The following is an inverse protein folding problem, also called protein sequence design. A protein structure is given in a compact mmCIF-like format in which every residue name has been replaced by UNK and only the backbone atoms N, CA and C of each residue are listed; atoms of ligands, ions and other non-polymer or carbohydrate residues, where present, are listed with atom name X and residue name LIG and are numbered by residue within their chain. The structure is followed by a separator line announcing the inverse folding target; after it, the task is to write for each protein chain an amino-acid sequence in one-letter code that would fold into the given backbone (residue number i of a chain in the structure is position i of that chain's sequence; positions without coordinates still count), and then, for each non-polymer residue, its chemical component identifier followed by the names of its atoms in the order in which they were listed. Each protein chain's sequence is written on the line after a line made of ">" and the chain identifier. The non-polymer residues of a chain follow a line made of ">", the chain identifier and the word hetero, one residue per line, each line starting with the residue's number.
data_IF_597693335117
#
_entry.id   IF_597693335117
#
_cell.length_a   1.000
_cell.length_b   1.000
_cell.length_c   1.000
_cell.angle_alpha   90.00
_cell.angle_beta   90.00
_cell.angle_gamma   90.00
#
_symmetry.space_group_name_H-M   'P 1'
#
loop_
_entity.id
_entity.type
_entity.pdbx_description
1 polymer ?
#
# COMPACT_ATOMS: atom_id res chain seq x y z
N UNK A 1 -22.66 0.10 22.62
CA UNK A 1 -21.24 -0.59 21.36
C UNK A 1 -21.92 -2.01 20.14
N UNK A 2 -22.40 -2.28 21.88
CA UNK A 2 -22.85 -3.71 21.24
C UNK A 2 -23.56 -4.09 20.32
N UNK A 3 -24.96 -3.50 19.99
CA UNK A 3 -26.13 -3.29 19.30
C UNK A 3 -25.47 -2.76 17.71
N UNK A 4 -25.12 -1.57 17.60
CA UNK A 4 -24.43 -1.55 16.57
C UNK A 4 -23.45 -2.31 15.84
N UNK A 5 -22.45 -2.83 16.28
CA UNK A 5 -21.87 -4.14 15.61
C UNK A 5 -22.69 -5.17 14.97
N UNK A 6 -23.47 -5.69 15.89
CA UNK A 6 -24.79 -6.59 15.53
C UNK A 6 -25.60 -6.16 14.13
N UNK A 7 -25.99 -5.58 14.18
CA UNK A 7 -27.19 -4.27 12.87
C UNK A 7 -25.98 -4.55 11.75
N UNK A 8 -24.66 -3.72 11.62
CA UNK A 8 -24.16 -3.64 10.95
C UNK A 8 -24.11 -5.69 9.31
N UNK A 9 -23.41 -5.84 10.99
CA UNK A 9 -23.24 -7.68 10.22
C UNK A 9 -24.26 -8.29 9.89
N UNK A 10 -25.73 -7.90 10.28
CA UNK A 10 -26.82 -8.41 9.28
C UNK A 10 -27.16 -7.80 8.35
N UNK A 11 -26.94 -6.25 8.30
CA UNK A 11 -27.01 -5.44 7.06
C UNK A 11 -26.24 -6.33 6.02
N UNK A 12 -24.81 -6.45 6.17
CA UNK A 12 -23.57 -6.90 5.58
C UNK A 12 -24.36 -7.94 4.44
N UNK A 13 -25.33 -8.87 5.10
CA UNK A 13 -25.81 -10.02 4.75
C UNK A 13 -26.75 -9.64 3.40
N UNK A 14 -27.34 -8.43 3.57
CA UNK A 14 -28.13 -7.96 2.48
C UNK A 14 -27.74 -7.53 1.04
N UNK A 15 -26.32 -7.16 1.14
CA UNK A 15 -25.58 -6.59 0.87
C UNK A 15 -25.26 -7.38 -0.73
N UNK A 16 -25.46 -7.10 -2.15
CA UNK A 16 -25.00 -8.13 -3.38
C UNK A 16 -23.70 -7.72 -3.57
N UNK A 17 -23.18 -6.43 -3.10
CA UNK A 17 -21.24 -6.12 -3.82
C UNK A 17 -20.63 -6.38 -2.46
N UNK A 18 -21.01 -7.26 -1.44
CA UNK A 18 -20.24 -7.81 -0.35
C UNK A 18 -20.20 -9.11 -0.30
N UNK A 19 -18.88 -9.93 -0.67
CA UNK A 19 -18.60 -10.95 -0.43
C UNK A 19 -17.54 -11.43 0.91
N UNK A 20 -18.05 -12.06 2.17
CA UNK A 20 -17.96 -12.90 3.02
C UNK A 20 -18.07 -14.36 3.24
N UNK A 21 -16.45 -14.68 2.71
CA UNK A 21 -16.40 -16.06 2.65
C UNK A 21 -15.98 -16.25 3.81
N UNK A 22 -16.39 -17.95 4.54
CA UNK A 22 -16.12 -18.60 5.47
C UNK A 22 -14.48 -18.71 5.33
N UNK A 23 -13.79 -17.90 6.46
CA UNK A 23 -12.01 -18.80 6.72
C UNK A 23 -11.84 -20.29 7.05
N UNK A 24 -12.76 -21.10 7.57
CA UNK A 24 -12.89 -22.38 7.79
C UNK A 24 -12.65 -23.20 6.24
N UNK A 25 -14.10 -22.49 4.83
CA UNK A 25 -14.07 -23.57 3.65
C UNK A 25 -12.42 -23.05 3.37
N UNK A 26 -11.30 -21.74 3.40
CA UNK A 26 -10.73 -21.45 2.55
C UNK A 26 -9.39 -22.51 3.43
N UNK A 27 -9.74 -22.54 4.82
CA UNK A 27 -8.37 -23.08 5.42
C UNK A 27 -8.83 -24.81 5.36
N UNK A 28 -9.58 -25.41 4.55
CA UNK A 28 -10.50 -26.99 4.93
C UNK A 28 -9.14 -27.76 4.70
N UNK A 29 -8.53 -27.71 3.45
CA UNK A 29 -7.59 -28.24 3.30
C UNK A 29 -5.75 -27.70 4.08
N UNK A 30 -5.33 -27.19 4.88
CA UNK A 30 -4.92 -26.62 6.17
C UNK A 30 -4.19 -24.99 5.66
N UNK A 31 -3.36 -24.55 6.63
CA UNK A 31 -2.99 -23.39 5.94
C UNK A 31 -2.14 -22.63 5.04
N UNK A 32 -1.25 -23.70 5.01
CA UNK A 32 -0.67 -23.81 3.72
C UNK A 32 -1.33 -23.99 2.57
N UNK A 33 -2.43 -24.70 2.55
CA UNK A 33 -3.23 -25.12 1.15
C UNK A 33 -4.48 -24.57 1.23
N UNK A 34 -4.70 -23.40 0.79
CA UNK A 34 -6.17 -22.32 0.79
C UNK A 34 -6.86 -23.37 -0.22
N UNK A 35 -7.92 -23.13 0.06
CA UNK A 35 -8.68 -23.64 -0.92
C UNK A 35 -9.49 -22.56 -1.51
N UNK A 36 -9.11 -22.90 -3.09
CA UNK A 36 -9.63 -21.76 -4.02
C UNK A 36 -11.20 -21.14 -3.88
N UNK A 37 -11.49 -20.14 -3.69
CA UNK A 37 -12.91 -19.65 -3.72
C UNK A 37 -13.58 -19.99 -5.24
N UNK A 38 -14.82 -19.94 -5.48
CA UNK A 38 -15.62 -20.22 -6.67
C UNK A 38 -15.63 -19.15 -7.51
N UNK A 39 -15.35 -17.59 -6.67
CA UNK A 39 -15.07 -16.24 -7.56
C UNK A 39 -13.84 -16.46 -7.84
N UNK A 40 -13.21 -17.07 -8.34
CA UNK A 40 -11.06 -16.96 -8.73
C UNK A 40 -11.85 -17.12 -9.94
N UNK A 41 -11.40 -16.15 -10.82
CA UNK A 41 -11.33 -16.54 -12.34
C UNK A 41 -13.00 -16.26 -13.08
N UNK A 42 -13.62 -15.73 -12.07
CA UNK A 42 -15.24 -15.21 -12.05
C UNK A 42 -15.14 -13.98 -11.67
N UNK A 43 -14.76 -13.19 -12.10
CA UNK A 43 -14.38 -11.77 -11.42
C UNK A 43 -15.61 -11.03 -12.55
N UNK A 44 -14.98 -11.38 -13.65
CA UNK A 44 -15.88 -10.66 -15.02
C UNK A 44 -17.23 -11.15 -14.58
N UNK A 45 -17.51 -12.45 -14.70
CA UNK A 45 -19.19 -12.78 -14.63
C UNK A 45 -19.80 -11.77 -13.88
N UNK A 46 -18.73 -11.51 -12.19
CA UNK A 46 -19.65 -11.53 -11.33
C UNK A 46 -19.96 -9.62 -11.35
N UNK A 47 -19.34 -9.32 -11.94
CA UNK A 47 -19.39 -7.58 -12.80
C UNK A 47 -20.62 -7.28 -13.71
N UNK A 48 -20.35 -8.36 -14.68
CA UNK A 48 -21.12 -8.54 -15.82
C UNK A 48 -20.21 -7.98 -17.24
N UNK A 49 -19.29 -7.72 -17.15
CA UNK A 49 -18.02 -7.17 -17.95
C UNK A 49 -17.06 -7.53 -18.07
N UNK A 50 -15.68 -7.25 -18.59
CA UNK A 50 -14.38 -7.52 -18.79
C UNK A 50 -13.82 -6.28 -18.20
N UNK A 51 -14.05 -5.74 -17.60
CA UNK A 51 -13.36 -4.54 -17.34
C UNK A 51 -12.23 -4.78 -16.48
N UNK A 52 -11.10 -3.82 -16.29
CA UNK A 52 -9.50 -4.15 -15.88
C UNK A 52 -10.09 -3.81 -14.41
N UNK A 53 -9.50 -5.01 -13.43
CA UNK A 53 -9.95 -5.20 -12.18
C UNK A 53 -8.73 -4.51 -11.38
N UNK A 54 -9.36 -3.54 -10.39
CA UNK A 54 -8.18 -2.92 -9.07
C UNK A 54 -8.92 -3.19 -8.09
N UNK A 55 -7.57 -3.43 -6.92
CA UNK A 55 -8.09 -3.68 -5.80
C UNK A 55 -7.14 -2.84 -4.73
N UNK A 56 -7.77 -2.25 -4.03
CA UNK A 56 -7.40 -1.88 -2.36
C UNK A 56 -7.16 -2.64 -1.58
N UNK A 57 -6.07 -2.80 -0.96
CA UNK A 57 -5.75 -3.91 0.12
C UNK A 57 -6.14 -3.00 1.60
N UNK A 58 -6.89 -3.50 2.45
CA UNK A 58 -7.02 -3.02 3.84
C UNK A 58 -7.39 -1.70 3.84
N UNK A 59 -8.98 -2.02 2.65
CA UNK A 59 -9.29 -0.63 2.41
C UNK A 59 -10.35 0.11 3.80
N UNK A 60 -10.53 -0.77 4.77
CA UNK A 60 -11.14 0.27 5.78
C UNK A 60 -12.73 0.01 5.58
N UNK A 61 -13.01 1.57 5.60
CA UNK A 61 -14.23 1.95 5.30
C UNK A 61 -14.70 1.82 3.68
N UNK A 62 -13.47 1.78 3.04
CA UNK A 62 -13.83 1.66 1.44
C UNK A 62 -13.54 3.05 0.53
N UNK A 63 -13.47 4.11 1.43
CA UNK A 63 -13.41 5.50 1.09
C UNK A 63 -12.69 5.48 -0.16
N UNK A 64 -11.49 5.07 -0.32
CA UNK A 64 -10.48 5.20 -1.22
C UNK A 64 -11.38 4.37 -2.49
N UNK A 65 -11.80 2.73 -2.35
CA UNK A 65 -12.12 2.27 -3.38
C UNK A 65 -13.61 2.64 -4.13
N UNK A 66 -14.28 3.24 -3.46
CA UNK A 66 -15.26 4.17 -3.81
C UNK A 66 -14.95 5.43 -4.89
N UNK A 67 -14.07 5.92 -3.99
CA UNK A 67 -13.75 7.34 -4.27
C UNK A 67 -12.52 7.28 -6.31
N UNK A 68 -11.88 6.05 -6.36
CA UNK A 68 -11.41 5.68 -7.25
C UNK A 68 -12.57 5.01 -8.15
N UNK A 69 -13.50 4.51 -7.78
CA UNK A 69 -14.89 3.86 -8.74
C UNK A 69 -15.51 4.79 -9.40
N UNK A 70 -15.98 6.01 -8.58
CA UNK A 70 -17.04 6.60 -9.23
C UNK A 70 -16.27 7.85 -10.23
N UNK A 71 -14.66 7.70 -10.53
CA UNK A 71 -13.81 8.38 -11.10
C UNK A 71 -13.70 8.02 -12.67
N UNK A 72 -13.95 6.77 -12.08
CA UNK A 72 -13.45 5.60 -13.47
C UNK A 72 -14.22 4.59 -13.45
N UNK A 73 -15.61 4.89 -14.23
CA UNK A 73 -16.44 4.03 -14.41
C UNK A 73 -16.29 2.79 -15.74
N UNK A 74 -14.43 2.78 -16.44
CA UNK A 74 -14.31 1.87 -17.30
C UNK A 74 -13.21 0.81 -16.38
N UNK A 75 -13.13 0.73 -15.39
CA UNK A 75 -12.52 0.08 -14.42
C UNK A 75 -13.75 -0.72 -13.37
N UNK A 76 -13.38 -1.94 -12.34
CA UNK A 76 -13.73 -2.83 -11.93
C UNK A 76 -12.90 -2.82 -10.13
N UNK A 77 -14.02 -2.23 -9.38
CA UNK A 77 -12.91 -1.83 -7.78
C UNK A 77 -13.26 -2.79 -6.99
N UNK A 78 -12.70 -3.60 -6.04
CA UNK A 78 -12.72 -4.30 -5.00
C UNK A 78 -11.81 -3.96 -3.82
N UNK A 79 -12.44 -3.64 -2.87
CA UNK A 79 -12.20 -3.51 -1.33
C UNK A 79 -12.26 -4.63 -0.39
N UNK A 80 -11.01 -4.96 -0.09
CA UNK A 80 -10.37 -6.00 0.69
C UNK A 80 -9.94 -5.19 1.90
N UNK A 81 -10.78 -5.56 3.17
CA UNK A 81 -10.27 -5.41 4.34
C UNK A 81 -11.07 -7.53 5.44
N UNK A 82 -10.30 -7.20 6.56
CA UNK A 82 -11.01 -8.04 7.45
C UNK A 82 -12.20 -7.85 8.28
N UNK A 83 -12.40 -6.60 8.63
CA UNK A 83 -13.12 -5.99 9.71
C UNK A 83 -14.42 -5.95 8.66
N UNK A 84 -15.62 -6.56 8.67
CA UNK A 84 -16.44 -6.60 7.98
C UNK A 84 -17.74 -5.12 8.80
N UNK A 85 -17.68 -4.56 9.79
CA UNK A 85 -18.26 -3.99 10.33
C UNK A 85 -17.45 -2.41 9.62
N UNK A 86 -16.22 -2.57 9.38
CA UNK A 86 -15.78 -1.31 8.58
C UNK A 86 -16.37 -1.46 7.09
N UNK A 87 -16.27 -2.23 6.29
CA UNK A 87 -17.04 -2.52 4.63
C UNK A 87 -18.12 -2.14 4.72
N UNK A 88 -18.58 -2.43 6.23
CA UNK A 88 -20.08 -2.08 5.94
C UNK A 88 -20.24 -0.54 5.29
N UNK A 89 -19.59 0.40 5.75
CA UNK A 89 -19.56 1.65 5.07
C UNK A 89 -19.76 1.58 3.77
N UNK A 90 -18.63 1.40 3.03
CA UNK A 90 -18.49 1.61 2.00
C UNK A 90 -19.72 0.36 1.00
N UNK A 91 -19.98 -1.26 1.44
CA UNK A 91 -20.72 -1.91 0.90
C UNK A 91 -22.08 -1.14 0.94
N UNK A 92 -22.60 -0.59 1.77
CA UNK A 92 -23.94 0.25 2.33
C UNK A 92 -23.68 1.57 1.08
N UNK A 93 -22.79 2.39 1.18
CA UNK A 93 -22.97 3.73 -0.12
C UNK A 93 -22.95 3.01 -1.21
N UNK A 94 -22.03 2.03 -1.66
CA UNK A 94 -21.57 1.40 -3.52
C UNK A 94 -23.43 0.88 -3.72
N UNK A 95 -24.53 0.13 -2.54
CA UNK A 95 -25.70 -0.10 -2.94
C UNK A 95 -26.99 0.98 -2.76
N UNK A 96 -26.42 1.82 -1.84
CA UNK A 96 -27.50 3.01 -1.95
C UNK A 96 -27.66 4.13 -3.70
N UNK A 97 -26.21 3.75 -3.81
CA UNK A 97 -25.80 4.78 -5.10
C UNK A 97 -25.57 3.79 -6.29
N UNK A 98 -25.57 2.59 -6.11
CA UNK A 98 -26.43 1.64 -7.34
C UNK A 98 -24.65 1.49 -8.29
N UNK A 99 -23.74 1.47 -7.33
CA UNK A 99 -22.28 1.38 -8.02
C UNK A 99 -22.24 0.04 -9.22
N UNK A 100 -22.14 0.16 -9.87
CA UNK A 100 -21.86 -1.31 -10.44
C UNK A 100 -20.48 -2.10 -10.61
N UNK A 101 -19.62 -0.74 -10.35
CA UNK A 101 -17.86 -1.64 -10.43
C UNK A 101 -17.38 -1.44 -9.47
N UNK A 102 -18.26 -1.74 -8.44
CA UNK A 102 -17.78 -2.05 -7.35
C UNK A 102 -18.28 -3.15 -6.50
N UNK A 103 -17.14 -4.10 -5.50
CA UNK A 103 -17.41 -4.96 -4.83
C UNK A 103 -16.28 -4.86 -3.16
N UNK A 104 -16.67 -5.57 -2.45
CA UNK A 104 -16.13 -5.44 -1.37
C UNK A 104 -15.44 -7.17 -0.70
N UNK A 105 -14.85 -7.53 -0.17
CA UNK A 105 -13.91 -8.90 0.22
C UNK A 105 -13.81 -8.77 1.38
N UNK A 106 -14.64 -9.48 2.35
CA UNK A 106 -14.33 -9.63 3.72
C UNK A 106 -13.45 -11.04 3.75
N UNK A 107 -11.91 -10.56 3.73
CA UNK A 107 -10.82 -11.76 3.56
C UNK A 107 -9.95 -10.80 4.91
N UNK A 108 -8.58 -11.86 5.10
CA UNK A 108 -7.70 -12.00 5.49
C UNK A 108 -6.50 -11.49 4.17
N UNK A 109 -6.10 -10.72 3.93
CA UNK A 109 -4.85 -10.34 2.70
C UNK A 109 -4.06 -11.59 2.39
N UNK A 110 -3.65 -11.90 3.80
CA UNK A 110 -2.93 -13.36 3.55
C UNK A 110 -3.63 -14.69 2.74
N UNK A 111 -5.16 -14.48 3.08
CA UNK A 111 -5.69 -15.38 2.03
C UNK A 111 -6.14 -15.02 -0.07
N UNK A 112 -5.54 -14.03 -0.07
CA UNK A 112 -6.22 -13.42 -0.81
C UNK A 112 -5.57 -14.40 -2.24
N UNK A 113 -4.78 -15.29 -2.78
CA UNK A 113 -4.86 -16.22 -3.84
C UNK A 113 -5.90 -16.78 -4.03
N UNK A 114 -6.67 -17.07 -3.17
CA UNK A 114 -7.42 -17.61 -3.25
C UNK A 114 -8.70 -17.37 -3.70
N UNK A 115 -8.74 -16.07 -4.31
CA UNK A 115 -9.90 -15.46 -4.91
C UNK A 115 -9.55 -14.69 -6.24
N UNK A 116 -8.72 -15.05 -6.59
CA UNK A 116 -7.94 -13.98 -7.54
C UNK A 116 -7.15 -15.21 -8.38
N UNK A 117 -7.37 -15.38 -9.86
CA UNK A 117 -6.84 -16.22 -10.89
C UNK A 117 -5.27 -15.23 -11.58
N UNK A 118 -4.42 -16.36 -12.32
CA UNK A 118 -3.26 -15.59 -13.01
C UNK A 118 -3.74 -14.42 -13.80
N UNK A 119 -3.10 -13.44 -13.77
CA UNK A 119 -3.93 -12.39 -14.83
C UNK A 119 -4.87 -11.83 -14.51
N UNK A 120 -5.45 -11.94 -13.36
CA UNK A 120 -7.05 -11.40 -13.33
C UNK A 120 -7.44 -9.82 -13.02
N UNK A 121 -6.17 -9.36 -12.17
CA UNK A 121 -6.02 -7.85 -11.43
C UNK A 121 -4.81 -7.35 -12.62
N UNK A 122 -5.20 -5.89 -12.38
CA UNK A 122 -4.57 -5.11 -13.42
C UNK A 122 -3.70 -4.18 -12.43
N UNK A 123 -4.36 -3.95 -11.19
CA UNK A 123 -3.43 -3.19 -10.36
C UNK A 123 -4.01 -3.24 -8.42
N UNK A 124 -3.04 -3.18 -8.13
CA UNK A 124 -3.03 -3.32 -6.38
C UNK A 124 -2.62 -1.65 -6.02
N UNK A 125 -3.55 -1.33 -4.67
CA UNK A 125 -3.48 -0.35 -3.75
C UNK A 125 -3.32 -0.74 -2.74
N UNK A 126 -2.45 0.48 -1.77
CA UNK A 126 -1.92 0.16 -0.68
C UNK A 126 -2.57 1.36 -0.04
N UNK A 127 -2.44 1.86 0.50
CA UNK A 127 -3.34 3.02 1.18
C UNK A 127 -3.57 3.06 2.60
N UNK A 128 -2.73 4.08 2.88
CA UNK A 128 -2.54 3.85 4.58
C UNK A 128 -2.80 2.61 5.29
N UNK A 129 -2.20 1.44 4.71
CA UNK A 129 -1.41 0.74 5.33
C UNK A 129 -0.44 0.13 6.73
N UNK A 130 -0.88 -0.76 7.64
CA UNK A 130 0.09 -0.68 8.55
C UNK A 130 1.68 -1.07 8.40
N UNK A 131 2.21 -0.12 9.01
CA UNK A 131 3.85 -0.46 8.61
C UNK A 131 4.45 -1.27 9.26
N UNK A 132 3.78 -2.20 10.61
CA UNK A 132 4.38 -3.68 10.72
C UNK A 132 5.65 -3.28 11.18
N UNK A 133 5.66 -2.31 12.01
CA UNK A 133 7.44 -2.32 12.23
C UNK A 133 8.20 -3.25 12.82
N UNK A 134 7.09 -4.21 13.91
CA UNK A 134 8.13 -5.53 14.54
C UNK A 134 7.84 -6.87 12.91
N UNK A 135 7.37 -7.14 12.11
CA UNK A 135 6.91 -8.15 11.32
C UNK A 135 6.86 -7.49 9.80
N UNK A 136 8.44 -8.14 9.21
CA UNK A 136 8.49 -7.95 7.90
C UNK A 136 7.42 -8.05 6.87
N UNK A 137 7.28 -9.58 7.27
CA UNK A 137 6.39 -10.34 6.28
C UNK A 137 5.12 -10.33 6.32
N UNK A 138 4.65 -8.80 7.85
CA UNK A 138 2.95 -8.64 7.92
C UNK A 138 3.15 -7.43 7.08
N UNK A 139 4.09 -7.21 6.45
CA UNK A 139 4.20 -5.65 5.49
C UNK A 139 3.09 -5.96 3.93
N UNK A 140 2.58 -5.27 3.41
CA UNK A 140 1.78 -5.07 2.51
C UNK A 140 2.63 -5.10 1.42
N UNK A 141 3.99 -4.65 1.61
CA UNK A 141 5.02 -4.46 0.33
C UNK A 141 6.20 -5.34 0.19
N UNK A 142 6.18 -6.23 1.48
CA UNK A 142 7.16 -7.19 1.35
C UNK A 142 7.36 -7.71 0.70
N UNK A 143 8.51 -8.86 0.34
CA UNK A 143 8.68 -9.52 -0.89
C UNK A 143 8.07 -11.24 -0.52
N UNK A 144 7.23 -11.37 0.20
CA UNK A 144 6.05 -12.61 0.57
C UNK A 144 5.08 -12.27 -0.16
N UNK A 145 4.50 -10.74 0.26
CA UNK A 145 3.23 -9.86 -0.58
C UNK A 145 3.14 -10.14 -2.06
N UNK A 146 4.58 -9.79 -2.25
CA UNK A 146 4.77 -9.41 -3.89
C UNK A 146 5.03 -10.34 -4.65
N UNK A 147 4.89 -11.80 -3.79
CA UNK A 147 4.76 -13.15 -4.49
C UNK A 147 3.60 -13.49 -4.81
N UNK A 148 2.97 -12.76 -3.91
CA UNK A 148 1.42 -13.03 -3.77
C UNK A 148 0.45 -12.60 -4.94
N UNK A 149 1.16 -10.97 -5.20
CA UNK A 149 0.47 -10.20 -5.81
C UNK A 149 0.92 -10.66 -7.37
N UNK A 150 2.28 -11.23 -7.12
CA UNK A 150 2.55 -12.29 -8.78
C UNK A 150 1.92 -12.52 -9.71
N UNK A 151 1.20 -13.65 -8.43
CA UNK A 151 0.32 -14.65 -9.30
C UNK A 151 -0.85 -14.17 -9.50
N UNK A 152 -1.12 -12.96 -9.46
CA UNK A 152 -2.64 -12.82 -10.09
C UNK A 152 -2.67 -11.92 -10.97
N UNK A 153 -1.48 -10.92 -11.00
CA UNK A 153 -1.17 -9.31 -11.71
C UNK A 153 -1.41 -10.14 -13.12
N UNK A 154 -1.91 -9.05 -13.84
CA UNK A 154 -1.63 -8.67 -15.26
C UNK A 154 -0.01 -8.95 -15.69
N UNK A 155 0.96 -9.42 -16.50
CA UNK A 155 2.08 -8.94 -17.09
C UNK A 155 2.42 -7.44 -16.73
N UNK A 156 3.15 -6.60 -16.34
CA UNK A 156 3.43 -5.36 -16.33
C UNK A 156 1.79 -4.56 -14.78
N UNK A 157 1.79 -5.43 -14.29
CA UNK A 157 0.54 -5.10 -13.57
C UNK A 157 1.06 -4.49 -12.23
N UNK A 158 0.49 -3.21 -11.84
CA UNK A 158 1.19 -1.97 -10.65
C UNK A 158 1.07 -2.18 -9.70
N UNK A 159 1.75 -1.70 -8.48
CA UNK A 159 1.56 -2.04 -7.15
C UNK A 159 1.78 -0.41 -6.67
N UNK A 160 0.46 -0.22 -6.24
CA UNK A 160 0.80 1.66 -5.71
C UNK A 160 0.80 1.66 -4.13
N UNK A 161 1.40 2.69 -3.63
CA UNK A 161 1.69 2.78 -2.06
C UNK A 161 1.22 4.12 -1.67
N UNK A 162 0.59 4.35 -1.00
CA UNK A 162 0.60 5.94 -0.60
C UNK A 162 0.09 6.13 1.15
N UNK A 163 0.74 6.72 1.61
CA UNK A 163 0.74 6.45 2.97
C UNK A 163 1.41 7.75 3.44
N UNK A 164 1.38 8.04 4.98
CA UNK A 164 1.34 8.68 5.54
C UNK A 164 3.51 8.25 6.83
N UNK A 165 3.46 6.88 6.52
CA UNK A 165 4.20 6.15 6.99
C UNK A 165 5.78 6.25 6.03
N UNK A 166 6.59 7.51 6.57
CA UNK A 166 7.56 7.43 6.11
C UNK A 166 8.77 5.92 6.15
N UNK A 167 8.51 5.25 7.24
CA UNK A 167 8.87 3.78 7.28
C UNK A 167 8.78 3.13 6.24
N UNK A 168 7.17 2.79 6.06
CA UNK A 168 6.85 2.34 5.13
C UNK A 168 7.20 2.53 3.71
N UNK A 169 7.43 3.95 3.39
CA UNK A 169 7.77 4.20 2.40
C UNK A 169 9.01 3.93 1.71
N UNK A 170 10.09 4.24 2.39
CA UNK A 170 11.06 3.87 2.55
C UNK A 170 11.75 2.48 2.62
N UNK A 171 10.97 1.57 3.21
CA UNK A 171 11.00 0.08 3.55
C UNK A 171 11.23 -0.08 1.78
N UNK A 172 9.83 0.34 1.19
CA UNK A 172 8.56 -0.37 0.11
C UNK A 172 9.89 -0.17 -1.02
N UNK A 173 10.31 1.54 -0.95
CA UNK A 173 11.34 1.62 -2.24
C UNK A 173 12.75 0.94 -1.99
N UNK A 174 13.17 0.66 -0.74
CA UNK A 174 14.54 -0.27 -0.55
C UNK A 174 14.13 -2.07 -1.14
N UNK A 175 12.80 -2.80 -1.13
CA UNK A 175 12.12 -3.61 -1.47
C UNK A 175 12.52 -3.81 -3.04
N UNK A 176 11.68 -2.66 -3.71
CA UNK A 176 11.70 -2.56 -5.03
C UNK A 176 13.71 -2.05 -5.62
N UNK A 177 14.33 -1.80 -5.00
CA UNK A 177 15.56 -1.52 -5.34
C UNK A 177 16.72 -2.91 -5.45
N UNK A 178 16.39 -3.42 -4.34
CA UNK A 178 16.94 -4.79 -3.64
C UNK A 178 16.54 -5.84 -5.15
N UNK A 179 15.04 -5.59 -5.43
CA UNK A 179 14.57 -6.55 -6.68
C UNK A 179 14.75 -5.79 -7.99
N UNK A 180 15.11 -4.62 -8.02
CA UNK A 180 15.09 -3.91 -9.57
C UNK A 180 14.14 -3.83 -9.97
N UNK A 181 13.03 -3.55 -9.20
CA UNK A 181 11.57 -3.66 -9.81
C UNK A 181 11.53 -1.71 -10.43
N UNK A 182 11.06 -1.89 -11.72
CA UNK A 182 10.53 -0.61 -12.07
C UNK A 182 9.58 0.65 -11.46
N UNK A 183 9.93 1.40 -11.14
CA UNK A 183 9.35 2.61 -10.13
C UNK A 183 8.72 3.45 -11.54
N UNK A 184 7.52 3.51 -11.01
CA UNK A 184 7.00 4.71 -12.29
C UNK A 184 6.71 6.35 -11.62
N UNK A 185 6.83 6.09 -10.48
CA UNK A 185 6.78 7.40 -9.54
C UNK A 185 6.94 6.77 -8.05
N UNK A 186 7.65 8.43 -7.87
CA UNK A 186 8.10 8.44 -6.30
C UNK A 186 8.37 9.99 -6.06
N UNK A 187 7.54 9.86 -4.47
CA UNK A 187 7.35 11.16 -3.67
C UNK A 187 7.60 11.02 -2.79
N UNK A 188 8.83 11.43 -1.90
CA UNK A 188 8.08 11.53 -0.23
C UNK A 188 7.42 12.54 0.90
N UNK A 189 6.92 13.98 -0.29
CA UNK A 189 5.93 14.71 -0.32
C UNK A 189 4.88 14.88 -0.97
N UNK A 190 3.65 14.29 -1.40
CA UNK A 190 2.60 14.13 -2.34
C UNK A 190 1.99 15.49 -2.52
N UNK A 191 2.08 16.36 -1.27
CA UNK A 191 1.26 17.57 -1.47
C UNK A 191 1.92 18.81 -1.49
N UNK A 192 3.21 18.87 -1.11
CA UNK A 192 4.18 19.98 -0.75
C UNK A 192 4.00 20.82 0.38
N UNK A 193 3.88 19.88 1.59
CA UNK A 193 3.38 20.02 3.35
C UNK A 193 4.89 20.44 3.80
N UNK A 194 5.91 20.12 3.68
CA UNK A 194 6.83 20.41 4.23
C UNK A 194 7.86 21.33 3.85
N UNK A 195 8.50 22.52 4.95
CA UNK A 195 8.65 23.39 4.71
C UNK A 195 10.45 23.54 3.49
N UNK A 196 10.62 22.62 3.25
CA UNK A 196 11.21 22.86 1.69
C UNK A 196 11.04 23.55 0.74
N UNK A 197 9.73 23.50 0.69
CA UNK A 197 8.91 23.98 -0.80
C UNK A 197 8.84 25.60 -0.42
N UNK A 198 9.27 26.03 0.86
CA UNK A 198 9.51 27.72 1.30
C UNK A 198 10.45 28.11 0.27
N UNK A 199 11.56 27.56 0.23
CA UNK A 199 12.93 28.20 -0.17
C UNK A 199 13.35 28.80 -1.59
N UNK A 200 12.44 28.31 -2.67
CA UNK A 200 12.48 28.16 -3.95
C UNK A 200 10.98 28.93 -4.32
N UNK A 201 11.02 30.31 -4.68
CA UNK A 201 9.80 30.91 -5.34
C UNK A 201 10.10 30.63 -6.49
N UNK A 202 9.17 30.47 -7.33
CA UNK A 202 8.72 30.65 -8.78
C UNK A 202 9.62 29.61 -9.80
N UNK A 203 9.86 28.52 -9.83
CA UNK A 203 9.48 27.34 -10.98
C UNK A 203 9.49 26.35 -10.58
N UNK A 204 8.67 25.65 -12.11
CA UNK A 204 8.15 24.89 -12.01
C UNK A 204 8.62 23.39 -11.34
N UNK A 205 7.48 22.83 -10.73
CA UNK A 205 7.35 21.66 -9.47
C UNK A 205 8.47 20.33 -10.19
N UNK A 206 9.45 20.85 -9.76
CA UNK A 206 10.33 19.75 -9.83
C UNK A 206 9.77 18.75 -8.98
N UNK A 207 9.35 17.36 -9.33
CA UNK A 207 9.53 16.27 -8.95
C UNK A 207 11.06 15.84 -8.44
N UNK A 208 11.22 16.09 -6.69
CA UNK A 208 12.95 15.69 -6.67
C UNK A 208 12.59 14.39 -6.21
N UNK A 209 13.26 13.91 -7.13
CA UNK A 209 13.63 12.24 -7.19
C UNK A 209 13.97 11.70 -6.42
N UNK A 210 13.49 10.49 -6.06
CA UNK A 210 14.18 9.76 -4.36
C UNK A 210 15.59 9.48 -4.15
N UNK A 211 16.23 10.26 -4.19
CA UNK A 211 17.53 10.49 -3.58
C UNK A 211 17.17 11.07 -1.81
N UNK A 212 17.04 9.98 -0.64
CA UNK A 212 16.64 10.30 0.23
C UNK A 212 18.12 10.43 1.40
N UNK A 213 17.77 11.75 2.00
CA UNK A 213 18.57 11.79 2.92
C UNK A 213 19.28 10.86 3.68
N UNK A 214 20.44 10.19 3.68
CA UNK A 214 21.09 9.44 5.37
C UNK A 214 20.38 10.21 6.33
N UNK A 215 20.04 9.30 7.11
CA UNK A 215 19.49 9.61 8.42
C UNK A 215 21.27 10.49 8.63
N UNK A 216 21.08 11.26 10.01
CA UNK A 216 22.20 12.23 10.44
C UNK A 216 23.49 11.43 10.89
N UNK A 217 24.04 11.14 10.30
CA UNK A 217 25.19 10.71 11.17
C UNK A 217 26.18 11.36 11.82
N UNK A 218 26.94 11.20 13.10
CA UNK A 218 27.08 11.96 13.92
C UNK A 218 28.87 12.61 13.28
N UNK A 219 29.29 13.63 13.32
CA UNK A 219 30.29 13.84 13.17
C UNK A 219 31.61 13.55 13.70
N UNK A 220 32.59 12.35 12.42
CA UNK A 220 34.04 12.44 13.04
C UNK A 220 34.90 13.37 12.10
N UNK A 221 35.62 13.84 12.48
CA UNK A 221 36.51 14.86 11.70
C UNK A 221 37.69 13.96 10.89
N UNK A 222 38.43 14.67 10.27
CA UNK A 222 38.84 14.66 9.27
C UNK A 222 40.34 13.89 9.41
N UNK A 223 40.84 12.76 8.22
CA UNK A 223 41.86 12.11 8.27
C UNK A 223 42.24 11.95 6.39
N UNK A 224 43.09 12.91 6.24
CA UNK A 224 43.71 12.53 4.85
C UNK A 224 44.16 10.93 4.70
N UNK A 225 44.10 10.40 3.78
CA UNK A 225 45.20 9.87 2.69
C UNK A 225 45.01 9.24 1.07
N UNK A 226 45.49 9.67 0.44
CA UNK A 226 45.95 9.67 -0.72
C UNK A 226 45.64 7.93 -1.86
N UNK A 227 44.99 8.67 -2.83
CA UNK A 227 45.23 7.89 -4.00
C UNK A 227 45.48 6.13 -4.05
N UNK A 228 44.65 5.38 -4.76
CA UNK A 228 44.81 4.84 -6.54
C UNK A 228 43.75 4.41 -6.76
N UNK A 229 43.95 4.93 -8.00
CA UNK A 229 42.82 4.67 -9.34
C UNK A 229 43.22 2.87 -9.53
N UNK A 230 41.93 2.64 -10.27
CA UNK A 230 41.39 1.45 -10.84
C UNK A 230 40.36 2.26 -12.00
N UNK A 231 40.27 2.31 -12.89
CA UNK A 231 39.34 2.52 -14.42
C UNK A 231 38.59 0.53 -14.54
N UNK A 232 37.43 0.87 -14.02
CA UNK A 232 36.77 -0.36 -14.75
C UNK A 232 35.72 0.15 -15.59
N UNK A 233 36.08 0.07 -17.17
CA UNK A 233 34.64 0.05 -18.20
C UNK A 233 34.03 -0.85 -17.68
N UNK A 234 32.54 -0.15 -18.21
CA UNK A 234 31.45 -0.62 -18.03
C UNK A 234 30.50 -0.56 -17.54
N UNK A 235 29.95 0.80 -16.74
CA UNK A 235 28.38 1.26 -16.48
C UNK A 235 27.42 1.27 -17.83
N UNK A 236 26.40 0.53 -18.08
CA UNK A 236 25.33 1.02 -18.76
C UNK A 236 24.89 1.98 -17.79
N UNK A 237 24.84 3.19 -18.83
CA UNK A 237 24.33 4.18 -18.81
C UNK A 237 22.72 4.46 -18.08
N UNK A 238 22.43 4.96 -16.93
CA UNK A 238 21.28 5.13 -16.62
C UNK A 238 20.64 5.91 -17.25
N UNK A 239 19.71 5.34 -17.59
CA UNK A 239 18.61 5.97 -18.92
C UNK A 239 17.87 7.49 -17.61
N UNK A 240 18.04 8.65 -17.94
CA UNK A 240 17.59 9.31 -17.58
C UNK A 240 15.94 9.50 -17.34
N UNK A 241 15.01 8.47 -16.45
CA UNK A 241 14.17 8.92 -16.28
C UNK A 241 13.55 10.00 -16.25
N UNK A 242 12.43 9.45 -17.20
CA UNK A 242 11.75 10.76 -17.73
C UNK A 242 10.83 11.39 -16.33
N UNK A 243 10.63 12.44 -16.15
CA UNK A 243 10.10 13.23 -14.91
C UNK A 243 8.80 11.93 -14.69
N UNK A 244 8.32 11.36 -13.72
CA UNK A 244 7.80 10.68 -12.60
C UNK A 244 6.40 11.11 -13.03
N UNK A 245 5.17 11.13 -13.54
CA UNK A 245 4.30 11.61 -13.75
C UNK A 245 3.01 11.04 -12.66
N UNK A 246 2.65 12.05 -11.79
CA UNK A 246 1.90 11.24 -10.29
C UNK A 246 0.37 11.17 -11.30
N UNK A 247 -0.10 10.08 -11.43
CA UNK A 247 -1.34 9.85 -11.50
C UNK A 247 -2.71 10.83 -10.74
N UNK A 248 -3.52 11.89 -11.78
CA UNK A 248 -4.23 12.39 -10.86
C UNK A 248 -5.60 11.96 -9.71
N UNK A 249 -5.81 10.81 -9.83
CA UNK A 249 -6.39 10.30 -8.86
C UNK A 249 -5.62 9.86 -7.45
N UNK A 250 -4.33 9.92 -7.57
CA UNK A 250 -3.21 9.55 -6.25
C UNK A 250 -3.58 10.77 -5.50
N UNK A 251 -3.82 12.22 -6.04
CA UNK A 251 -4.24 13.45 -5.51
C UNK A 251 -5.73 14.23 -5.08
N UNK A 252 -6.24 13.53 -6.24
CA UNK A 252 -8.20 13.83 -5.97
C UNK A 252 -8.34 13.37 -5.53
N UNK A 253 -8.12 11.94 -4.76
CA UNK A 253 -8.72 11.36 -3.68
C UNK A 253 -7.83 11.61 -2.28
N UNK A 254 -8.55 11.66 -1.45
CA UNK A 254 -8.36 12.08 0.08
C UNK A 254 -9.28 11.73 1.08
N UNK A 255 -9.05 10.60 1.73
CA UNK A 255 -9.56 10.05 2.79
C UNK A 255 -9.37 10.70 3.83
N UNK A 256 -10.77 10.30 4.98
CA UNK A 256 -10.54 11.42 6.08
C UNK A 256 -9.52 11.26 6.97
N UNK A 257 -8.70 10.05 7.14
CA UNK A 257 -7.63 9.69 7.49
C UNK A 257 -6.35 10.64 7.16
N UNK A 258 -6.72 10.78 5.61
CA UNK A 258 -5.51 11.48 5.29
C UNK A 258 -5.39 13.19 4.96
N UNK A 259 -6.66 13.69 4.94
CA UNK A 259 -6.94 15.28 5.30
C UNK A 259 -6.69 15.12 6.95
N UNK A 260 -6.55 14.23 8.29
CA UNK A 260 -6.60 14.68 9.75
C UNK A 260 -4.66 14.37 9.69
N UNK A 261 -4.13 13.57 8.51
CA UNK A 261 -2.71 14.07 8.64
C UNK A 261 -2.24 15.38 8.56
N UNK A 262 -2.49 15.46 7.14
CA UNK A 262 -1.98 16.84 6.61
C UNK A 262 -2.58 18.13 7.28
N UNK A 263 -3.77 17.82 8.14
CA UNK A 263 -4.16 19.02 9.07
C UNK A 263 -3.10 18.72 9.97
N UNK A 264 -2.24 17.58 10.63
CA UNK A 264 -1.44 17.68 11.49
C UNK A 264 -0.19 18.04 11.05
N UNK A 265 0.61 18.44 9.72
CA UNK A 265 1.82 18.60 9.24
C UNK A 265 2.33 17.04 8.69
N UNK A 266 2.04 16.22 8.56
CA UNK A 266 2.86 14.97 8.51
C UNK A 266 2.38 15.40 6.61
N UNK A 267 3.63 15.00 5.88
CA UNK A 267 4.18 14.73 4.61
C UNK A 267 3.36 13.20 4.17
N UNK A 268 2.54 13.28 3.08
CA UNK A 268 1.70 12.19 2.87
C UNK A 268 2.82 11.77 1.44
N UNK A 269 3.02 10.37 1.43
CA UNK A 269 4.35 9.98 0.59
C UNK A 269 3.65 8.90 -0.68
N UNK A 270 3.70 8.67 -1.62
CA UNK A 270 3.72 8.00 -2.51
C UNK A 270 4.73 7.13 -3.35
N UNK A 271 4.68 5.90 -3.77
CA UNK A 271 5.35 5.38 -4.54
C UNK A 271 4.18 4.18 -5.67
N UNK A 272 4.94 4.11 -6.58
CA UNK A 272 3.88 3.01 -7.48
C UNK A 272 5.33 2.19 -8.63
N UNK A 273 5.28 1.26 -8.44
CA UNK A 273 5.96 0.29 -9.54
C UNK A 273 5.50 -0.85 -10.17
N UNK A 274 6.30 -1.94 -10.92
CA UNK A 274 5.59 -2.67 -11.44
C UNK A 274 6.28 -3.98 -11.21
N UNK A 275 5.20 -4.85 -10.90
CA UNK A 275 6.31 -6.24 -10.74
C UNK A 275 6.32 -7.07 -12.10
N UNK A 276 7.84 -7.22 -12.58
CA UNK A 276 7.99 -7.60 -13.72
C UNK A 276 9.53 -8.17 -13.51
N UNK A 277 9.45 -8.78 -11.77
CA UNK A 277 10.87 -9.72 -11.56
C UNK A 277 11.19 -11.02 -11.75
N UNK A 278 12.05 -11.53 -12.67
CA UNK A 278 11.90 -13.05 -12.33
C UNK A 278 13.02 -13.68 -11.68
N UNK A 279 12.22 -14.72 -11.18
CA UNK A 279 12.78 -15.13 -10.01
C UNK A 279 12.46 -14.87 -8.19
N UNK A 280 12.99 -15.43 -7.73
CA UNK A 280 12.15 -14.86 -6.39
C UNK A 280 12.83 -13.40 -5.81
N UNK A 281 11.74 -12.97 -5.23
CA UNK A 281 11.72 -11.59 -4.50
C UNK A 281 12.35 -11.77 -3.04
N UNK A 282 13.76 -10.68 -3.17
CA UNK A 282 14.12 -10.90 -1.85
C UNK A 282 13.99 -9.54 -1.12
N UNK A 283 14.12 -9.77 0.34
CA UNK A 283 13.88 -8.30 1.40
C UNK A 283 15.55 -7.84 1.02
N UNK A 284 15.12 -6.63 1.48
CA UNK A 284 16.42 -5.64 1.36
C UNK A 284 17.07 -6.02 2.62
N UNK A 285 18.74 -6.03 2.60
CA UNK A 285 19.58 -5.92 4.13
C UNK A 285 19.26 -5.01 5.18
N UNK A 286 18.82 -5.34 6.30
CA UNK A 286 19.36 -4.23 7.25
C UNK A 286 20.70 -4.29 8.20
N UNK A 287 21.77 -3.62 8.00
CA UNK A 287 21.03 -1.82 8.10
C UNK A 287 21.38 -1.45 6.35
N UNK A 288 22.17 -1.94 5.67
CA UNK A 288 22.92 -1.31 4.74
C UNK A 288 21.83 -0.93 3.76
N UNK A 289 20.90 -1.42 3.18
CA UNK A 289 19.89 -1.06 2.11
C UNK A 289 18.52 -0.26 2.82
N UNK A 290 18.43 -0.84 3.91
CA UNK A 290 17.24 -0.21 4.83
C UNK A 290 17.75 -0.58 6.57
N UNK A 291 18.03 0.51 7.16
CA UNK A 291 17.95 0.51 8.62
C UNK A 291 16.47 0.51 8.98
N UNK A 292 16.34 -0.31 9.61
CA UNK A 292 14.71 -0.36 10.45
C UNK A 292 14.81 -0.24 11.19
N UNK A 293 15.93 -0.18 12.36
CA UNK A 293 15.89 0.75 13.74
C UNK A 293 15.89 2.31 13.61
N UNK A 294 16.56 2.92 12.77
CA UNK A 294 16.83 3.75 12.39
C UNK A 294 15.40 4.74 11.98
N UNK A 295 14.85 4.21 10.71
CA UNK A 295 13.85 4.64 10.18
C UNK A 295 12.85 4.83 11.37
N UNK A 296 12.48 3.54 12.16
CA UNK A 296 11.58 3.73 13.21
C UNK A 296 11.62 4.70 14.31
N UNK A 297 12.79 5.20 14.74
CA UNK A 297 13.25 6.18 15.56
C UNK A 297 12.80 7.28 15.09
N UNK A 298 13.39 7.71 13.92
CA UNK A 298 13.32 8.75 12.68
C UNK A 298 11.58 8.88 12.78
N UNK A 299 10.85 8.05 12.86
CA UNK A 299 9.31 8.29 12.37
C UNK A 299 8.42 8.55 14.03
N UNK A 300 8.63 8.37 14.79
CA UNK A 300 8.48 8.86 16.52
C UNK A 300 7.10 7.85 16.78
N UNK A 301 6.84 8.33 18.26
CA UNK A 301 4.97 7.99 18.34
C UNK A 301 4.31 8.79 17.34
N UNK A 302 3.54 8.15 17.00
CA UNK A 302 2.04 8.99 16.16
C UNK A 302 1.02 8.63 17.01
N UNK A 303 0.23 9.77 16.93
CA UNK A 303 -1.01 10.06 18.02
C UNK A 303 -1.88 9.66 17.09
N UNK A 304 -1.93 8.52 16.94
CA UNK A 304 -3.51 8.31 16.15
C UNK A 304 -4.62 8.67 17.33
N UNK A 305 -5.51 9.75 16.69
CA UNK A 305 -6.45 10.23 17.33
C UNK A 305 -7.65 9.50 17.96
N UNK A 306 -7.99 9.33 18.99
CA UNK A 306 -9.29 8.57 19.68
C UNK A 306 -9.39 6.58 19.78
N UNK A 307 -8.38 6.02 19.28
CA UNK A 307 -7.74 4.69 19.10
C UNK A 307 -6.78 4.53 19.54
N UNK A 308 -6.34 4.31 20.77
CA UNK A 308 -5.03 3.45 21.29
C UNK A 308 -4.74 2.77 20.33
N UNK A 309 -3.27 2.42 19.68
CA UNK A 309 -3.39 1.50 19.11
C UNK A 309 -2.98 0.28 19.68
N UNK A 310 -3.03 -1.05 18.91
CA UNK A 310 -2.52 -2.43 19.82
C UNK A 310 -1.64 -2.03 20.84
N UNK A 311 -0.62 -1.47 20.17
CA UNK A 311 0.95 -1.11 21.44
C UNK A 311 0.69 0.18 22.39
N UNK A 312 -0.30 1.07 22.24
CA UNK A 312 -0.34 2.38 23.19
C UNK A 312 -1.28 1.36 24.45
N UNK A 313 -1.94 1.02 23.99
CA UNK A 313 -3.16 -0.16 24.43
C UNK A 313 -2.16 -1.13 25.70
N UNK A 314 -0.95 -1.86 25.14
CA UNK A 314 -0.28 -2.45 25.67
C UNK A 314 0.59 -1.97 26.72
N UNK A 315 0.81 -0.55 26.29
CA UNK A 315 2.14 0.36 27.18
C UNK A 315 1.16 0.59 28.39
N UNK A 316 -0.17 1.17 28.00
CA UNK A 316 -0.78 1.65 29.08
C UNK A 316 -1.03 0.58 30.06
N UNK A 317 -1.14 -0.68 29.77
CA UNK A 317 -1.43 -1.69 30.65
C UNK A 317 0.27 -2.05 31.16
N UNK A 318 1.02 -2.43 30.98
CA UNK A 318 2.16 -2.03 31.62
C UNK A 318 2.98 -0.98 32.14
N UNK A 319 2.45 -0.29 32.45
CA UNK A 319 2.39 1.07 33.15
C UNK A 319 1.65 1.29 34.31
N UNK A 320 0.29 0.39 34.55
CA UNK A 320 -0.16 0.21 35.56
C UNK A 320 0.20 -1.16 36.31
#
# INVERSE_FOLDING_TARGET
>A
MGHDKLRKFAENETFSCLLQPSAQELLADGYFHLRDHAVKGCWAQRFGNGRPLVLELGCGKGEYTIALAERDPERNFIGVDIKGARLWKGAKYATEHQLPNVAFLRTRVEFITAFFAPGEVSEVWLTFSDPQYRSENSRLCSPLFLERYRSFLVPGGVVHLKTDSRFLHEYALAVCRANGLRILACTSDLYGTSDEASLHGSQARRTSGCAGPHPPTESAGPSLLRSRGWLRSGEPAAAAASPSVIPSEVTAVQTFYEQLFLQQGYPITYLSFVIDHDGPYVSPRDPEDFDSKAWRAAEGPRLLFGHDSAETRRQKLKNR
#
